data_IF_654597834310
#
_entry.id   IF_654597834310
#
_cell.length_a   1.000
_cell.length_b   1.000
_cell.length_c   1.000
_cell.angle_alpha   90.00
_cell.angle_beta   90.00
_cell.angle_gamma   90.00
#
_symmetry.space_group_name_H-M   'P 1'
#
loop_
_entity.id
_entity.type
_entity.pdbx_description
1 polymer ?
#
# COMPACT_ATOMS: atom_id res chain seq x y z
N UNK A 1 -3.25 0.91 -25.09
CA UNK A 1 -3.61 2.23 -24.73
C UNK A 1 -3.75 3.49 -25.48
N UNK A 2 -4.59 4.36 -25.65
CA UNK A 2 -4.13 5.55 -25.74
C UNK A 2 -4.24 6.38 -24.31
N UNK A 3 -2.58 7.31 -24.40
CA UNK A 3 -2.54 8.10 -23.50
C UNK A 3 -2.17 9.31 -23.10
N UNK A 4 -3.04 10.02 -24.25
CA UNK A 4 -2.98 10.90 -24.77
C UNK A 4 -3.51 12.34 -23.10
N UNK A 5 -3.27 13.50 -23.18
CA UNK A 5 -4.14 14.38 -22.43
C UNK A 5 -5.66 14.12 -22.39
N UNK A 6 -6.62 14.08 -23.51
CA UNK A 6 -7.50 14.23 -23.17
C UNK A 6 -8.27 12.57 -22.94
N UNK A 7 -7.30 11.76 -23.02
CA UNK A 7 -7.68 10.38 -22.37
C UNK A 7 -7.43 10.32 -21.00
N UNK A 8 -6.33 11.29 -20.55
CA UNK A 8 -6.21 11.41 -18.54
C UNK A 8 -7.16 11.78 -18.44
N UNK A 9 -8.02 13.22 -18.56
CA UNK A 9 -8.90 14.02 -18.22
C UNK A 9 -9.96 13.26 -18.10
N UNK A 10 -10.67 12.49 -18.76
CA UNK A 10 -12.02 11.56 -19.14
C UNK A 10 -11.91 10.42 -18.04
N UNK A 11 -10.65 9.70 -18.15
CA UNK A 11 -10.14 8.70 -17.19
C UNK A 11 -10.29 8.75 -15.37
N UNK A 12 -9.74 10.35 -15.48
CA UNK A 12 -9.99 10.63 -13.99
C UNK A 12 -11.14 11.38 -13.83
N UNK A 13 -11.45 11.76 -14.15
CA UNK A 13 -13.22 12.22 -14.15
C UNK A 13 -14.21 10.96 -13.93
N UNK A 14 -14.17 10.06 -14.96
CA UNK A 14 -14.70 8.58 -14.88
C UNK A 14 -14.39 7.94 -13.26
N UNK A 15 -13.29 7.82 -12.82
CA UNK A 15 -12.65 6.96 -12.13
C UNK A 15 -12.97 7.95 -10.61
N UNK A 16 -12.92 9.50 -10.41
CA UNK A 16 -13.81 9.72 -9.63
C UNK A 16 -14.64 10.06 -9.14
N UNK A 17 -16.09 9.78 -10.39
CA UNK A 17 -17.23 9.91 -10.11
C UNK A 17 -17.52 8.65 -9.70
N UNK A 18 -16.67 7.49 -9.93
CA UNK A 18 -17.21 6.18 -9.61
C UNK A 18 -16.83 6.05 -8.10
N UNK A 19 -15.75 6.69 -7.75
CA UNK A 19 -15.47 7.27 -6.02
C UNK A 19 -16.76 7.34 -5.38
N UNK A 20 -17.18 8.18 -5.74
CA UNK A 20 -18.52 9.61 -4.99
C UNK A 20 -19.46 8.33 -5.29
N UNK A 21 -19.87 7.75 -6.15
CA UNK A 21 -21.01 6.81 -6.07
C UNK A 21 -21.41 6.19 -5.48
N UNK A 22 -19.93 5.36 -5.37
CA UNK A 22 -20.10 4.30 -4.83
C UNK A 22 -19.37 4.11 -2.89
N UNK A 23 -19.70 5.44 -2.50
CA UNK A 23 -18.73 5.54 -1.11
C UNK A 23 -17.48 4.80 -0.93
N UNK A 24 -16.74 3.89 -1.59
CA UNK A 24 -16.21 3.21 -1.11
C UNK A 24 -15.57 2.92 0.41
N UNK A 25 -15.81 1.81 1.29
CA UNK A 25 -15.16 1.61 2.61
C UNK A 25 -13.39 1.68 2.36
N UNK A 26 -12.54 2.56 2.78
CA UNK A 26 -11.47 2.34 2.62
C UNK A 26 -10.44 2.21 4.19
N UNK A 27 -9.94 1.16 4.28
CA UNK A 27 -9.10 0.93 5.96
C UNK A 27 -7.77 1.33 5.66
N UNK A 28 -7.19 2.20 6.40
CA UNK A 28 -6.01 2.94 6.35
C UNK A 28 -5.12 2.39 7.50
N UNK A 29 -4.41 1.69 7.10
CA UNK A 29 -3.08 1.00 7.99
C UNK A 29 -2.04 2.28 8.03
N UNK A 30 -1.79 3.45 8.11
CA UNK A 30 -1.09 4.58 7.94
C UNK A 30 -0.58 5.16 9.29
N UNK A 31 0.49 6.02 8.53
CA UNK A 31 1.36 6.76 9.31
C UNK A 31 0.76 7.31 10.40
N UNK A 32 1.26 7.96 11.72
CA UNK A 32 0.60 8.90 12.41
C UNK A 32 0.69 10.24 12.35
N UNK A 33 1.55 10.87 11.12
CA UNK A 33 1.54 11.93 10.87
C UNK A 33 1.09 11.97 10.14
N UNK A 34 0.58 11.97 9.12
CA UNK A 34 -0.68 11.67 7.82
C UNK A 34 -1.93 10.97 7.53
N UNK A 35 -1.92 10.63 8.80
CA UNK A 35 -3.67 10.07 9.16
C UNK A 35 -4.49 10.96 9.31
N UNK A 36 -4.90 12.08 9.53
CA UNK A 36 -5.32 12.74 9.25
C UNK A 36 -5.88 13.62 8.15
N UNK A 37 -4.73 14.26 7.57
CA UNK A 37 -4.99 14.33 6.11
C UNK A 37 -5.28 13.24 4.89
N UNK A 38 -5.07 11.75 5.28
CA UNK A 38 -5.22 10.61 4.42
C UNK A 38 -6.73 10.84 4.66
N UNK A 39 -7.10 10.96 5.37
CA UNK A 39 -8.69 10.73 5.91
C UNK A 39 -9.41 11.85 5.14
N UNK A 40 -9.16 13.02 5.33
CA UNK A 40 -9.72 14.14 4.90
C UNK A 40 -9.63 13.96 3.21
N UNK A 41 -8.59 13.68 2.53
CA UNK A 41 -8.83 13.28 1.05
C UNK A 41 -9.47 12.18 0.99
N UNK A 42 -9.54 11.01 1.30
CA UNK A 42 -10.35 10.16 1.27
C UNK A 42 -11.75 10.64 0.84
N UNK A 43 -12.25 11.74 2.22
CA UNK A 43 -13.76 12.33 2.39
C UNK A 43 -13.72 13.21 1.24
N UNK A 44 -13.19 14.16 1.02
CA UNK A 44 -13.14 14.83 -0.33
C UNK A 44 -13.06 14.34 -1.59
N UNK A 45 -12.59 13.11 -1.42
CA UNK A 45 -12.43 12.40 -2.74
C UNK A 45 -14.23 11.65 -3.09
N UNK A 46 -14.88 11.56 -1.97
CA UNK A 46 -16.09 10.83 -2.10
C UNK A 46 -16.31 9.57 -1.45
N UNK A 47 -15.18 8.93 -0.45
CA UNK A 47 -14.89 7.79 -0.28
C UNK A 47 -14.85 7.70 1.33
N UNK A 48 -15.62 6.36 2.08
CA UNK A 48 -15.30 6.24 3.53
C UNK A 48 -14.02 5.92 4.26
N UNK A 49 -13.53 6.80 4.71
CA UNK A 49 -11.88 6.23 5.09
C UNK A 49 -12.43 5.37 6.97
N UNK A 50 -11.50 4.59 7.12
CA UNK A 50 -11.84 3.96 8.26
C UNK A 50 -9.98 3.74 9.13
N UNK A 51 -9.88 4.52 10.13
CA UNK A 51 -8.44 4.10 10.62
C UNK A 51 -8.08 2.81 11.68
N UNK A 52 -8.36 1.90 10.93
CA UNK A 52 -8.28 0.88 11.72
C UNK A 52 -7.31 -0.08 11.78
N UNK A 53 -6.03 0.10 12.88
CA UNK A 53 -4.33 -1.01 12.74
C UNK A 53 -4.94 -1.84 14.08
N UNK A 54 -6.13 -2.08 14.42
CA UNK A 54 -5.75 -2.91 15.76
C UNK A 54 -5.87 -4.43 15.22
N UNK A 55 -4.33 -5.19 15.84
CA UNK A 55 -4.74 -6.82 15.13
C UNK A 55 -5.62 -7.44 15.73
N UNK A 56 -6.64 -6.78 16.19
CA UNK A 56 -7.52 -7.51 17.11
C UNK A 56 -8.77 -7.23 16.53
N UNK A 57 -8.95 -6.18 15.72
CA UNK A 57 -9.99 -5.50 14.55
C UNK A 57 -9.90 -6.23 13.36
N UNK A 58 -8.88 -6.32 13.15
CA UNK A 58 -8.62 -6.47 11.50
C UNK A 58 -10.07 -7.91 11.16
N UNK A 59 -10.12 -8.91 11.73
CA UNK A 59 -10.46 -10.40 11.60
C UNK A 59 -11.91 -9.87 11.36
N UNK A 60 -12.24 -8.81 11.80
CA UNK A 60 -13.81 -8.42 11.97
C UNK A 60 -14.23 -7.31 10.89
N UNK A 61 -13.16 -6.86 10.96
CA UNK A 61 -13.07 -5.26 10.41
C UNK A 61 -12.93 -5.20 8.78
N UNK A 62 -11.67 -6.18 8.37
CA UNK A 62 -11.22 -5.82 7.40
C UNK A 62 -11.90 -6.78 5.90
N UNK A 63 -12.77 -7.86 6.32
CA UNK A 63 -13.50 -8.28 5.27
C UNK A 63 -14.79 -7.61 4.48
N UNK A 64 -15.19 -6.37 5.36
CA UNK A 64 -15.84 -6.08 5.34
C UNK A 64 -15.75 -4.50 4.34
N UNK A 65 -14.33 -4.06 4.09
CA UNK A 65 -13.70 -3.12 3.41
C UNK A 65 -13.74 -3.35 2.15
N UNK A 66 -13.75 -1.89 1.04
CA UNK A 66 -13.69 -1.98 -0.18
C UNK A 66 -12.39 -2.65 -0.48
N UNK A 67 -11.70 -1.74 0.16
CA UNK A 67 -10.13 -1.88 -0.07
C UNK A 67 -8.92 -1.51 1.22
N UNK A 68 -7.87 -1.75 0.96
CA UNK A 68 -6.94 -1.20 2.19
C UNK A 68 -5.67 -0.68 1.37
N UNK A 69 -5.44 0.53 2.44
CA UNK A 69 -4.02 1.27 2.55
C UNK A 69 -2.98 0.65 3.68
N UNK A 70 -1.82 0.38 3.49
CA UNK A 70 -0.67 0.59 4.04
C UNK A 70 0.51 1.30 3.87
N UNK A 71 0.90 2.07 4.82
CA UNK A 71 1.44 3.20 4.58
C UNK A 71 2.71 3.05 5.83
N UNK A 72 4.00 2.90 5.77
CA UNK A 72 4.96 2.29 6.46
C UNK A 72 5.66 3.63 6.99
N UNK A 73 5.40 4.54 7.17
CA UNK A 73 5.65 5.82 7.59
C UNK A 73 6.62 5.95 8.95
N UNK A 74 5.57 5.64 9.52
CA UNK A 74 5.60 5.69 11.22
C UNK A 74 5.38 4.62 11.45
N UNK A 75 6.59 3.11 10.93
CA UNK A 75 6.43 1.94 11.54
C UNK A 75 6.86 1.41 12.59
N UNK A 76 5.65 0.58 13.51
CA UNK A 76 7.02 0.07 14.81
C UNK A 76 5.99 -1.55 14.53
N UNK A 77 7.07 -2.14 15.36
CA UNK A 77 6.77 -3.42 15.51
C UNK A 77 5.35 -4.13 15.85
N UNK A 78 4.43 -3.19 16.63
CA UNK A 78 3.58 -3.83 17.33
C UNK A 78 2.08 -3.69 15.70
N UNK A 79 2.69 -2.74 14.55
CA UNK A 79 1.72 -2.66 13.73
C UNK A 79 1.95 -3.91 12.64
N UNK A 80 3.38 -3.80 12.30
CA UNK A 80 3.64 -4.74 11.12
C UNK A 80 2.82 -6.33 11.11
N UNK A 81 2.25 -6.82 12.05
CA UNK A 81 1.81 -8.19 12.68
C UNK A 81 -0.25 -7.62 12.16
N UNK A 82 -0.25 -6.06 12.01
CA UNK A 82 -2.06 -5.58 11.82
C UNK A 82 -1.48 -5.54 10.33
N UNK A 83 -0.52 -4.78 9.68
CA UNK A 83 -0.76 -4.93 8.46
C UNK A 83 -0.36 -6.27 7.54
N UNK A 84 0.35 -7.18 8.29
CA UNK A 84 0.33 -8.14 7.12
C UNK A 84 -0.95 -8.90 7.37
N UNK A 85 -1.40 -8.98 8.27
CA UNK A 85 -3.28 -9.77 8.44
C UNK A 85 -4.02 -8.77 7.75
N UNK A 86 -4.34 -7.27 7.33
CA UNK A 86 -4.78 -7.15 6.64
C UNK A 86 -4.79 -7.02 5.23
N UNK A 87 -3.54 -7.19 4.52
CA UNK A 87 -3.21 -7.18 3.20
C UNK A 87 -3.27 -8.87 3.36
N UNK A 88 -3.44 -9.79 4.45
CA UNK A 88 -3.66 -11.17 3.80
C UNK A 88 -5.26 -11.57 3.91
N UNK A 89 -6.20 -10.84 4.13
CA UNK A 89 -7.68 -10.48 4.29
C UNK A 89 -8.39 -10.66 2.75
N UNK A 90 -7.75 -10.69 2.10
CA UNK A 90 -7.77 -11.08 0.33
C UNK A 90 -8.95 -9.73 -0.12
N UNK A 91 -8.58 -8.74 0.04
CA UNK A 91 -8.69 -6.92 -0.37
C UNK A 91 -8.13 -6.67 -1.08
N UNK A 92 -8.41 -5.58 -2.45
CA UNK A 92 -7.54 -5.40 -2.82
C UNK A 92 -6.91 -3.95 -2.32
N UNK A 93 -5.15 -3.97 -1.88
CA UNK A 93 -4.73 -3.40 -1.49
C UNK A 93 -3.39 -2.76 -2.06
N UNK A 94 -3.06 -1.20 -0.82
CA UNK A 94 -1.88 -1.00 -1.87
C UNK A 94 -1.22 -0.55 -0.77
N UNK A 95 0.22 -0.92 -1.43
CA UNK A 95 1.78 -0.30 -0.04
C UNK A 95 2.17 0.90 -0.67
N UNK A 96 1.97 1.68 0.39
CA UNK A 96 3.39 2.82 0.66
C UNK A 96 4.33 2.62 1.19
N UNK A 97 5.71 2.38 0.59
CA UNK A 97 6.79 1.93 1.44
C UNK A 97 7.89 2.97 1.87
N UNK A 98 7.44 3.83 2.15
CA UNK A 98 7.63 5.23 2.52
C UNK A 98 8.92 5.01 3.28
N UNK A 99 10.04 5.69 2.81
CA UNK A 99 11.37 5.95 3.20
C UNK A 99 11.83 4.26 3.90
N UNK A 100 11.72 3.18 2.69
CA UNK A 100 11.88 1.80 2.87
C UNK A 100 13.25 1.59 3.00
N UNK A 101 14.39 2.23 2.46
CA UNK A 101 15.45 2.54 2.50
C UNK A 101 16.57 3.43 3.33
N UNK A 102 15.56 3.76 4.52
CA UNK A 102 15.81 4.17 6.14
C UNK A 102 16.61 3.22 7.08
N UNK A 103 16.04 2.51 6.81
CA UNK A 103 16.71 1.50 7.59
C UNK A 103 16.37 -0.41 6.96
N UNK A 104 16.98 -1.05 7.66
CA UNK A 104 16.80 -2.47 7.42
C UNK A 104 15.60 -3.12 7.96
N UNK A 105 15.09 -2.56 9.31
CA UNK A 105 13.55 -2.98 9.53
C UNK A 105 12.74 -2.56 8.87
N UNK A 106 12.53 -1.81 8.46
CA UNK A 106 11.77 -0.45 7.17
C UNK A 106 11.43 -1.61 5.77
N UNK A 107 12.91 -2.08 5.43
CA UNK A 107 13.56 -2.90 3.82
C UNK A 107 12.43 -4.20 4.13
N UNK A 108 13.25 -4.74 5.47
CA UNK A 108 12.59 -6.28 5.50
C UNK A 108 11.07 -6.11 5.48
N UNK A 109 10.21 -5.16 6.66
CA UNK A 109 8.83 -5.08 6.38
C UNK A 109 8.22 -4.84 5.06
N UNK A 110 8.86 -4.06 4.18
CA UNK A 110 8.49 -3.59 2.99
C UNK A 110 8.63 -4.96 1.93
N UNK A 111 9.46 -5.52 2.18
CA UNK A 111 9.53 -7.21 1.76
C UNK A 111 8.94 -8.28 1.81
N UNK A 112 8.26 -8.30 3.01
CA UNK A 112 7.33 -9.45 3.86
C UNK A 112 6.09 -8.92 3.40
N UNK A 113 6.04 -7.60 3.22
CA UNK A 113 4.55 -7.60 2.62
C UNK A 113 4.51 -7.35 1.12
N UNK A 114 5.11 -7.24 0.22
CA UNK A 114 5.32 -7.33 -1.55
C UNK A 114 4.83 -8.83 -1.10
N UNK A 115 5.40 -9.79 -0.49
CA UNK A 115 5.14 -10.92 -0.88
C UNK A 115 3.67 -11.63 -0.28
N UNK A 116 2.72 -10.62 -0.30
CA UNK A 116 1.41 -10.69 -0.21
C UNK A 116 0.39 -10.00 -1.16
N UNK A 117 1.49 -9.96 -2.39
CA UNK A 117 1.15 -9.26 -3.61
C UNK A 117 0.55 -8.05 -3.43
N UNK A 118 0.21 -7.02 -3.13
CA UNK A 118 -0.54 -6.04 -2.92
C UNK A 118 -1.08 -5.52 -4.44
N UNK A 119 -1.70 -4.91 -4.74
CA UNK A 119 -2.56 -4.41 -6.24
C UNK A 119 -1.83 -3.47 -6.70
N UNK A 120 -1.06 -2.42 -5.85
CA UNK A 120 -0.05 -1.47 -6.23
C UNK A 120 0.46 -1.06 -5.28
N UNK A 121 1.68 -0.85 -5.81
CA UNK A 121 3.39 -0.32 -4.72
C UNK A 121 2.80 0.99 -5.62
N UNK A 122 2.96 2.11 -4.66
CA UNK A 122 3.02 3.58 -4.86
C UNK A 122 4.12 4.58 -3.84
N UNK A 123 4.82 4.39 -4.72
CA UNK A 123 6.40 5.42 -3.86
C UNK A 123 6.65 6.55 -5.04
N UNK A 124 7.86 7.22 -4.43
CA UNK A 124 9.12 7.95 -5.25
C UNK A 124 9.81 7.25 -6.29
N UNK A 125 10.67 7.78 -7.16
CA UNK A 125 11.51 6.92 -7.81
C UNK A 125 12.31 6.11 -7.14
N UNK A 126 13.00 6.81 -6.00
CA UNK A 126 14.13 6.26 -5.20
C UNK A 126 13.39 5.19 -4.29
N UNK A 127 12.59 5.15 -3.72
CA UNK A 127 11.63 4.30 -2.68
C UNK A 127 11.24 2.70 -3.86
N UNK A 128 10.86 2.94 -4.94
CA UNK A 128 10.64 1.75 -6.05
C UNK A 128 11.73 1.50 -6.58
N UNK A 129 13.06 1.87 -6.76
CA UNK A 129 14.27 1.63 -6.74
C UNK A 129 14.86 0.63 -5.78
N UNK A 130 15.06 1.29 -4.61
CA UNK A 130 15.18 0.84 -3.72
C UNK A 130 14.73 -0.44 -3.11
N UNK A 131 13.47 -1.30 -3.61
CA UNK A 131 12.54 -1.82 -3.32
C UNK A 131 12.59 -3.19 -4.14
N UNK A 132 12.98 -2.93 -5.43
CA UNK A 132 12.98 -3.12 -6.42
C UNK A 132 14.04 -3.99 -6.62
N UNK A 133 15.42 -3.26 -6.13
CA UNK A 133 16.69 -3.58 -6.35
C UNK A 133 16.76 -4.85 -5.05
N UNK A 134 16.37 -4.71 -3.95
CA UNK A 134 15.87 -5.49 -2.75
C UNK A 134 15.82 -7.20 -2.90
N UNK A 135 14.17 -6.47 -3.58
CA UNK A 135 13.36 -8.06 -3.88
C UNK A 135 13.79 -8.82 -5.17
N UNK A 136 14.96 -8.35 -5.98
CA UNK A 136 15.44 -8.75 -7.47
C UNK A 136 16.09 -9.26 -5.85
N UNK A 137 17.38 -8.61 -5.77
CA UNK A 137 18.31 -9.79 -5.19
C UNK A 137 18.05 -11.31 -4.08
N UNK A 138 16.71 -10.69 -3.25
CA UNK A 138 16.31 -11.88 -2.72
C UNK A 138 15.52 -13.02 -3.27
N UNK A 139 15.24 -12.60 -4.87
CA UNK A 139 14.87 -13.83 -5.36
C UNK A 139 15.67 -14.73 -6.03
N UNK A 140 16.73 -13.64 -6.03
CA UNK A 140 18.45 -14.19 -7.13
C UNK A 140 19.43 -14.97 -6.31
N UNK A 141 18.84 -15.57 -4.82
CA UNK A 141 19.87 -16.35 -3.81
C UNK A 141 20.02 -17.32 -4.51
N UNK A 142 20.26 -17.65 -6.07
CA UNK A 142 21.02 -18.86 -6.66
C UNK A 142 21.98 -17.84 -7.06
N UNK A 143 23.39 -18.54 -6.32
CA UNK A 143 24.84 -18.68 -6.95
C UNK A 143 24.86 -18.74 -8.60
N UNK A 144 25.11 -17.92 -9.60
CA UNK A 144 25.61 -18.02 -10.54
C UNK A 144 27.68 -17.83 -10.26
N UNK A 145 27.91 -19.48 -10.61
CA UNK A 145 29.30 -19.63 -10.09
C UNK A 145 29.64 -19.35 -11.73
N UNK A 146 30.50 -18.12 -11.59
CA UNK A 146 31.01 -17.96 -13.04
C UNK A 146 32.00 -19.13 -13.67
N UNK A 147 31.37 -19.97 -14.67
CA UNK A 147 32.17 -20.07 -16.07
C UNK A 147 33.60 -19.51 -16.24
N UNK A 148 34.63 -19.93 -15.60
CA UNK A 148 35.99 -19.54 -16.69
C UNK A 148 35.83 -19.40 -18.02
#
# INVERSE_FOLDING_TARGET
MDRSPKWWGRSAWSFLSAVRARAPLVQCITNLVSMDIAANVLLAAGASPAMVHSLREVPDFTPRCDAVYVNVGTLSEDWLPSMRAAASAGRPWVLDPVAAAASGFRMEACLSLLELRPAVVRGNGSEILALADRSAAASSSFKVVPRY
#
